data_IF_665147299459
#
_entry.id   IF_665147299459
#
_cell.length_a   1.000
_cell.length_b   1.000
_cell.length_c   1.000
_cell.angle_alpha   90.00
_cell.angle_beta   90.00
_cell.angle_gamma   90.00
#
_symmetry.space_group_name_H-M   'P 1'
#
loop_
_entity.id
_entity.type
_entity.pdbx_description
1 polymer ?
#
# COMPACT_ATOMS: atom_id res chain seq x y z
N UNK A 1 1.98 14.45 16.86
CA UNK A 1 3.51 14.98 17.23
C UNK A 1 4.54 14.15 17.25
N UNK A 2 5.32 14.16 17.05
CA UNK A 2 6.73 13.05 16.81
C UNK A 2 7.34 13.06 18.13
N UNK A 3 7.79 13.76 19.19
CA UNK A 3 8.29 13.27 20.56
C UNK A 3 8.04 12.28 21.04
N UNK A 4 8.67 11.44 21.79
CA UNK A 4 8.44 10.11 22.61
C UNK A 4 7.36 11.15 23.76
N UNK A 5 7.17 11.88 24.31
CA UNK A 5 6.09 11.96 25.25
C UNK A 5 4.65 12.34 24.52
N UNK A 6 4.47 12.01 23.39
CA UNK A 6 3.32 11.55 22.97
C UNK A 6 2.85 10.20 22.19
N UNK A 7 3.74 9.27 22.77
CA UNK A 7 3.60 8.15 22.49
C UNK A 7 1.79 7.08 22.74
N UNK A 8 1.99 7.69 23.64
CA UNK A 8 0.42 6.92 24.54
C UNK A 8 -0.87 7.67 23.99
N UNK A 9 -0.68 9.15 22.98
CA UNK A 9 -1.80 9.72 22.53
C UNK A 9 -1.85 9.57 20.82
N UNK A 10 -0.75 9.49 20.18
CA UNK A 10 -0.05 9.69 19.08
C UNK A 10 -1.21 8.55 18.51
N UNK A 11 -1.43 6.98 18.95
CA UNK A 11 -2.02 6.19 18.11
C UNK A 11 -3.51 6.53 18.31
N UNK A 12 -4.37 7.38 18.98
CA UNK A 12 -5.51 7.74 19.01
C UNK A 12 -6.09 8.30 17.41
N UNK A 13 -5.00 8.92 16.92
CA UNK A 13 -5.00 9.50 15.25
C UNK A 13 -4.88 8.40 14.11
N UNK A 14 -4.75 6.92 14.67
CA UNK A 14 -4.64 6.09 13.28
C UNK A 14 -6.05 5.19 13.65
N UNK A 15 -6.85 5.17 13.73
CA UNK A 15 -8.06 4.53 13.91
C UNK A 15 -8.61 5.44 12.13
N UNK A 16 -8.91 4.55 11.20
CA UNK A 16 -9.68 5.01 9.85
C UNK A 16 -9.22 5.28 9.05
N UNK A 17 -7.56 5.41 9.20
CA UNK A 17 -6.66 6.13 8.36
C UNK A 17 -6.24 4.86 6.97
N UNK A 18 -6.76 6.07 5.68
CA UNK A 18 -6.78 5.36 4.45
C UNK A 18 -4.73 5.08 4.33
N UNK A 19 -4.08 5.81 4.76
CA UNK A 19 -2.87 5.95 4.34
C UNK A 19 -2.18 6.60 5.64
N UNK A 20 -0.89 6.25 5.53
CA UNK A 20 0.31 6.96 6.85
C UNK A 20 1.23 7.22 6.02
N UNK A 21 1.79 8.48 5.86
CA UNK A 21 2.84 9.30 5.73
C UNK A 21 3.88 8.76 6.49
N UNK A 22 4.91 8.33 6.41
CA UNK A 22 6.53 8.57 7.60
C UNK A 22 7.63 8.85 7.00
N UNK A 23 7.05 10.38 7.48
CA UNK A 23 8.40 11.51 7.36
C UNK A 23 9.75 11.35 7.94
N UNK A 24 10.55 11.78 7.46
CA UNK A 24 12.30 11.62 7.72
C UNK A 24 12.75 12.82 7.18
N UNK A 25 14.27 13.34 7.60
CA UNK A 25 14.58 14.61 7.49
C UNK A 25 16.11 13.91 6.80
N UNK A 26 16.37 14.71 5.54
CA UNK A 26 17.29 14.37 4.83
C UNK A 26 19.05 14.79 5.39
N UNK A 27 18.47 15.86 5.84
CA UNK A 27 19.90 16.65 6.58
C UNK A 27 20.04 15.63 7.85
N UNK A 28 19.15 14.88 8.09
CA UNK A 28 19.56 14.23 9.57
C UNK A 28 19.40 11.98 9.62
N UNK A 29 20.15 11.84 8.96
CA UNK A 29 19.87 10.41 9.26
C UNK A 29 19.41 9.21 10.19
N UNK A 30 19.88 10.00 11.24
CA UNK A 30 19.67 9.50 12.50
C UNK A 30 17.72 9.35 12.64
N UNK A 31 17.03 10.28 11.69
CA UNK A 31 15.90 10.07 11.09
C UNK A 31 15.12 9.03 10.54
N UNK A 32 15.51 8.46 9.43
CA UNK A 32 15.90 7.63 8.54
C UNK A 32 16.02 6.18 9.55
N UNK A 33 16.95 6.20 10.30
CA UNK A 33 17.52 4.90 11.49
C UNK A 33 15.81 4.89 12.18
N UNK A 34 15.40 5.78 12.36
CA UNK A 34 14.27 5.59 13.08
C UNK A 34 12.44 5.25 12.52
N UNK A 35 13.00 5.37 11.28
CA UNK A 35 11.74 4.74 10.14
C UNK A 35 11.38 3.21 10.59
N UNK A 36 12.55 2.43 10.83
CA UNK A 36 13.11 1.23 10.99
C UNK A 36 12.88 0.67 12.42
N UNK A 37 13.56 1.38 13.07
CA UNK A 37 13.22 0.97 14.61
C UNK A 37 12.22 1.71 15.47
N UNK A 38 11.70 2.33 15.09
CA UNK A 38 10.23 3.05 15.77
C UNK A 38 9.14 2.89 14.82
N UNK A 39 8.68 3.67 13.65
CA UNK A 39 8.29 3.57 12.93
C UNK A 39 7.01 2.48 12.30
N UNK A 40 7.87 1.90 11.72
CA UNK A 40 7.49 0.92 11.01
C UNK A 40 6.73 -0.13 11.92
N UNK A 41 7.06 -0.24 13.14
CA UNK A 41 6.54 -1.46 14.53
C UNK A 41 5.12 -0.56 14.53
N UNK A 42 5.27 0.89 15.05
CA UNK A 42 4.27 1.74 16.14
C UNK A 42 2.89 0.72 14.52
N UNK A 43 3.12 1.87 13.48
CA UNK A 43 2.43 1.58 12.11
C UNK A 43 1.79 0.02 12.12
N UNK A 44 2.30 -0.95 12.47
CA UNK A 44 2.22 -2.11 11.78
C UNK A 44 1.16 -2.59 13.39
N UNK A 45 1.54 -2.20 14.36
CA UNK A 45 0.74 -2.48 15.67
C UNK A 45 -0.56 -1.82 15.63
N UNK A 46 -0.89 -0.64 15.34
CA UNK A 46 -2.23 0.65 15.69
C UNK A 46 -3.05 0.22 13.79
N UNK A 47 -2.32 0.28 13.02
CA UNK A 47 -2.73 0.15 11.42
C UNK A 47 -2.51 -0.59 10.67
N UNK A 48 -2.35 -2.32 10.92
CA UNK A 48 -1.54 -3.11 9.90
C UNK A 48 -2.05 -3.08 8.12
N UNK A 49 -3.24 -3.22 8.08
CA UNK A 49 -3.88 -2.55 6.94
C UNK A 49 -3.76 -1.47 5.82
N UNK A 50 -3.10 -0.22 6.48
CA UNK A 50 -2.95 1.09 6.19
C UNK A 50 -1.88 1.56 5.40
N UNK A 51 -2.08 1.82 4.15
CA UNK A 51 -1.25 2.48 3.13
C UNK A 51 -0.19 3.46 3.71
N UNK A 52 1.13 1.78 3.65
CA UNK A 52 2.56 3.15 4.08
C UNK A 52 3.34 3.87 2.93
N UNK A 53 3.18 5.51 3.20
CA UNK A 53 4.19 5.61 2.19
C UNK A 53 5.34 6.43 2.89
N UNK A 54 6.46 6.49 2.68
CA UNK A 54 7.98 6.69 2.99
C UNK A 54 7.96 8.09 2.22
N UNK A 55 8.68 9.26 2.93
CA UNK A 55 9.01 10.61 2.66
C UNK A 55 9.81 11.57 3.05
N UNK A 56 11.13 11.66 1.79
CA UNK A 56 12.14 12.29 2.34
C UNK A 56 11.73 14.09 2.83
N UNK A 57 11.98 14.48 3.80
CA UNK A 57 11.42 15.88 3.68
C UNK A 57 13.13 16.72 3.78
N UNK A 58 12.86 17.93 3.21
CA UNK A 58 13.92 18.75 2.90
C UNK A 58 14.79 18.47 1.94
N UNK A 59 14.48 18.38 0.82
CA UNK A 59 15.46 17.84 0.17
C UNK A 59 16.54 18.48 -0.74
N UNK A 60 16.41 20.05 -0.43
CA UNK A 60 17.21 20.79 -0.87
C UNK A 60 18.49 21.01 0.23
N UNK A 61 18.33 20.61 1.53
CA UNK A 61 19.36 20.01 2.38
C UNK A 61 20.76 19.38 1.96
N UNK A 62 19.88 18.16 1.01
CA UNK A 62 20.90 17.81 0.01
C UNK A 62 22.44 18.40 -0.50
N UNK A 63 22.10 19.47 -1.05
CA UNK A 63 23.33 20.44 -1.53
C UNK A 63 23.27 21.68 -0.59
N UNK A 64 22.76 22.16 0.37
CA UNK A 64 23.10 22.95 0.96
C UNK A 64 24.57 22.70 1.73
N UNK A 65 25.71 23.72 1.82
CA UNK A 65 27.22 23.45 1.60
C UNK A 65 27.01 23.92 3.62
N UNK A 66 26.24 23.99 4.26
CA UNK A 66 26.24 24.29 5.75
C UNK A 66 25.78 22.86 6.34
N UNK A 67 24.63 22.23 5.91
CA UNK A 67 24.49 20.89 6.16
C UNK A 67 25.63 20.14 6.00
N UNK A 68 26.33 20.05 4.45
CA UNK A 68 27.45 19.12 4.32
C UNK A 68 28.31 19.02 5.18
N UNK A 69 29.12 20.79 5.34
CA UNK A 69 30.17 20.91 6.56
C UNK A 69 29.75 20.34 7.76
N UNK A 70 28.54 20.58 8.15
CA UNK A 70 28.15 19.87 9.57
C UNK A 70 28.07 18.23 10.14
N UNK A 71 27.60 18.03 8.69
CA UNK A 71 28.03 16.27 8.66
C UNK A 71 28.95 15.60 8.79
N UNK A 72 29.71 16.50 7.69
CA UNK A 72 30.74 16.19 7.24
C UNK A 72 31.96 16.12 8.57
N UNK A 73 32.13 16.95 10.09
CA UNK A 73 32.53 16.97 11.04
C UNK A 73 31.98 16.00 11.76
N UNK A 74 30.85 15.75 11.77
CA UNK A 74 30.19 13.82 12.10
C UNK A 74 30.55 12.85 11.30
N UNK A 75 31.12 12.94 10.39
CA UNK A 75 31.68 11.98 9.44
C UNK A 75 30.54 11.12 8.96
N UNK A 76 29.03 12.20 8.32
CA UNK A 76 28.11 11.45 8.05
C UNK A 76 27.86 12.51 6.45
N UNK A 77 26.53 11.71 5.78
CA UNK A 77 26.29 12.61 4.54
C UNK A 77 24.94 13.01 4.61
N UNK A 78 24.03 13.45 3.75
CA UNK A 78 22.44 13.75 3.68
C UNK A 78 22.07 12.46 3.44
N UNK A 79 21.02 12.10 3.84
CA UNK A 79 20.59 10.89 3.20
C UNK A 79 20.23 11.12 1.58
N UNK A 80 20.90 9.85 1.01
CA UNK A 80 20.62 9.58 -0.49
C UNK A 80 19.01 9.33 -1.15
N UNK A 81 18.92 9.17 -2.45
CA UNK A 81 17.64 8.91 -2.79
C UNK A 81 17.47 7.59 -2.87
N UNK A 82 18.68 6.57 -3.09
CA UNK A 82 18.59 5.22 -3.13
C UNK A 82 18.33 4.69 -1.49
N UNK A 83 19.16 5.29 -0.45
CA UNK A 83 19.07 4.99 1.14
C UNK A 83 17.41 4.92 1.41
N UNK A 84 16.90 6.30 0.52
CA UNK A 84 14.87 6.55 1.05
C UNK A 84 14.49 5.46 0.52
N UNK A 85 14.96 5.26 -0.93
CA UNK A 85 14.37 4.16 -2.21
C UNK A 85 14.72 2.31 -1.10
N UNK A 86 15.41 2.22 -0.46
CA UNK A 86 15.50 0.58 -0.33
C UNK A 86 15.31 0.75 1.25
N UNK A 87 14.95 2.05 2.46
CA UNK A 87 14.17 2.22 3.44
C UNK A 87 12.91 1.68 3.40
N UNK A 88 12.43 2.41 2.11
CA UNK A 88 11.09 2.42 1.27
C UNK A 88 10.51 0.84 1.26
N UNK A 89 11.37 0.09 0.23
CA UNK A 89 11.39 -1.73 0.08
C UNK A 89 11.52 -2.51 1.55
N UNK A 90 12.19 -2.09 2.89
CA UNK A 90 12.89 -3.25 3.61
C UNK A 90 11.41 -2.41 4.80
N UNK A 91 10.72 -1.54 4.77
CA UNK A 91 9.44 -1.29 5.72
C UNK A 91 8.05 -1.52 4.89
N UNK A 92 8.32 -1.97 3.82
CA UNK A 92 6.49 -2.61 2.74
C UNK A 92 6.77 -1.22 2.90
N UNK A 93 6.83 -0.34 2.28
CA UNK A 93 5.71 1.14 1.66
C UNK A 93 5.56 0.86 0.25
N UNK A 94 4.36 1.67 -0.20
CA UNK A 94 3.99 1.87 -1.46
C UNK A 94 4.84 2.30 -2.69
N UNK A 95 5.33 3.42 -1.66
CA UNK A 95 6.87 3.90 -2.84
C UNK A 95 7.53 4.70 -1.56
N UNK A 96 8.64 5.11 -2.10
CA UNK A 96 9.03 6.37 -1.71
C UNK A 96 9.27 7.95 -2.44
N UNK A 97 8.88 9.02 -1.68
CA UNK A 97 9.03 10.31 -2.38
C UNK A 97 9.75 11.32 -1.91
N UNK A 98 10.15 12.38 -2.47
CA UNK A 98 11.19 13.30 -1.03
C UNK A 98 10.52 14.71 -2.07
N UNK A 99 10.46 15.67 -0.80
CA UNK A 99 9.98 17.45 -1.54
C UNK A 99 11.11 18.29 -0.52
N UNK A 100 10.75 19.58 -0.87
CA UNK A 100 11.28 20.61 -0.58
C UNK A 100 9.86 21.28 -0.16
N UNK A 101 9.55 21.73 0.88
CA UNK A 101 8.65 22.72 1.55
C UNK A 101 9.23 23.81 1.59
N UNK A 102 10.47 23.89 1.22
CA UNK A 102 11.07 25.49 1.36
C UNK A 102 11.42 25.95 0.34
N UNK A 103 11.58 25.04 -0.96
CA UNK A 103 12.22 25.32 -2.57
C UNK A 103 10.83 24.92 -3.62
N UNK A 104 10.37 23.90 -2.83
CA UNK A 104 9.08 23.30 -4.13
C UNK A 104 7.66 22.87 -3.64
N UNK A 105 6.75 24.01 -3.73
CA UNK A 105 5.42 23.84 -3.37
C UNK A 105 4.82 22.35 -3.53
N UNK A 106 4.88 22.67 -5.32
CA UNK A 106 4.87 21.21 -6.19
C UNK A 106 4.93 20.04 -5.54
N UNK A 107 6.49 19.99 -5.43
CA UNK A 107 7.02 18.79 -4.34
C UNK A 107 6.04 18.45 -3.26
N UNK A 108 5.61 19.08 -2.40
CA UNK A 108 4.52 18.89 -1.65
C UNK A 108 3.38 18.29 -2.28
N UNK A 109 2.76 18.94 -3.06
CA UNK A 109 1.61 18.90 -3.45
C UNK A 109 1.49 17.20 -3.64
N UNK A 110 2.42 16.69 -5.01
CA UNK A 110 2.87 15.49 -5.23
C UNK A 110 2.66 14.23 -4.46
N UNK A 111 3.45 15.03 -2.86
CA UNK A 111 3.39 13.25 -2.32
C UNK A 111 1.97 13.67 -1.88
N UNK A 112 1.12 14.62 -1.69
CA UNK A 112 -0.50 14.18 -1.61
C UNK A 112 -1.51 13.58 -2.81
N UNK A 113 -1.10 13.44 -3.72
CA UNK A 113 -1.17 13.98 -5.43
C UNK A 113 -1.11 12.03 -5.38
N UNK A 114 -0.01 11.74 -5.09
CA UNK A 114 0.57 9.94 -4.60
C UNK A 114 -0.17 9.03 -3.73
N UNK A 115 -0.45 9.98 -3.10
CA UNK A 115 -0.91 9.36 -1.38
C UNK A 115 -2.49 9.19 -1.81
N UNK A 116 -3.09 10.00 -2.16
CA UNK A 116 -4.77 10.16 -2.87
C UNK A 116 -4.50 9.13 -3.77
N UNK A 117 -4.00 8.41 -4.92
CA UNK A 117 -4.11 7.39 -5.56
C UNK A 117 -3.80 6.60 -5.29
N UNK A 118 -2.92 6.35 -3.84
CA UNK A 118 -2.48 5.25 -3.35
C UNK A 118 -3.57 4.56 -2.55
N UNK A 119 -5.00 5.41 -2.25
CA UNK A 119 -5.93 5.00 -1.37
C UNK A 119 -7.02 5.14 -2.56
N UNK A 120 -6.98 5.49 -3.07
CA UNK A 120 -8.32 5.77 -4.46
C UNK A 120 -8.20 4.18 -5.12
N UNK A 121 -7.17 3.77 -5.45
CA UNK A 121 -6.63 2.59 -6.49
C UNK A 121 -6.99 1.34 -5.36
N UNK A 122 -8.31 1.25 -4.76
CA UNK A 122 -9.06 -0.08 -4.11
C UNK A 122 -8.53 -1.20 -4.85
N UNK A 123 -7.39 -1.73 -5.32
CA UNK A 123 -7.27 -3.30 -6.12
C UNK A 123 -8.17 -4.02 -4.91
N UNK A 124 -9.35 -4.19 -5.89
CA UNK A 124 -10.30 -5.52 -4.63
C UNK A 124 -9.48 -6.96 -4.19
N UNK A 125 -8.24 -6.59 -3.58
CA UNK A 125 -7.68 -8.12 -3.14
C UNK A 125 -8.18 -8.61 -1.56
N UNK A 126 -8.63 -9.66 -1.79
CA UNK A 126 -9.57 -10.43 -1.05
C UNK A 126 -10.03 -10.15 0.43
N UNK A 127 -11.17 -9.72 0.88
CA UNK A 127 -12.72 -10.44 1.21
C UNK A 127 -12.07 -11.81 0.99
N UNK A 128 -11.98 -12.39 1.90
CA UNK A 128 -12.03 -14.19 1.69
C UNK A 128 -13.12 -14.46 1.72
N UNK A 129 -14.15 -14.48 0.73
CA UNK A 129 -15.69 -14.78 0.97
C UNK A 129 -15.50 -16.41 1.38
N UNK A 130 -15.73 -17.03 2.73
CA UNK A 130 -15.88 -18.47 3.36
C UNK A 130 -16.96 -18.81 2.88
N UNK A 131 -15.90 -19.55 1.69
CA UNK A 131 -17.17 -21.13 1.11
C UNK A 131 -16.91 -21.89 2.27
N UNK A 132 -18.33 -21.99 3.10
CA UNK A 132 -18.42 -22.96 3.99
C UNK A 132 -18.63 -24.41 2.36
N UNK A 133 -17.68 -25.37 2.25
CA UNK A 133 -17.66 -26.87 1.97
C UNK A 133 -18.38 -27.51 3.37
N UNK A 134 -20.04 -27.63 2.76
CA UNK A 134 -20.72 -28.40 3.13
C UNK A 134 -20.50 -29.81 2.51
N UNK A 135 -19.66 -30.74 3.11
CA UNK A 135 -19.37 -32.14 2.57
C UNK A 135 -20.26 -33.04 2.55
N UNK A 136 -21.11 -33.39 1.60
CA UNK A 136 -21.90 -34.45 1.12
C UNK A 136 -21.14 -35.50 0.72
N UNK A 137 -21.10 -36.64 1.74
CA UNK A 137 -20.38 -37.67 1.39
C UNK A 137 -21.47 -38.90 0.16
N UNK A 138 -20.56 -38.94 -0.59
CA UNK A 138 -21.36 -40.00 -1.85
C UNK A 138 -21.17 -40.98 -0.88
N UNK A 139 -22.15 -42.22 -0.84
CA UNK A 139 -22.70 -43.65 -0.57
C UNK A 139 -23.09 -44.25 -2.14
N UNK A 140 -22.76 -45.27 -2.54
CA UNK A 140 -23.05 -45.86 -4.06
C UNK A 140 -24.31 -47.22 -3.56
N UNK A 141 -24.72 -47.00 -4.46
CA UNK A 141 -25.54 -48.05 -5.07
C UNK A 141 -26.23 -47.83 -6.30
N UNK A 142 -26.79 -48.53 -7.11
CA UNK A 142 -27.81 -49.06 -8.28
C UNK A 142 -28.22 -50.45 -8.39
N UNK A 143 -28.99 -51.07 -9.07
CA UNK A 143 -29.74 -50.24 -10.10
C UNK A 143 -31.07 -50.72 -10.18
N UNK A 144 -32.10 -50.52 -11.09
CA UNK A 144 -33.73 -50.50 -11.29
C UNK A 144 -34.05 -49.97 -12.62
N UNK A 145 -34.51 -50.66 -13.02
CA UNK A 145 -34.88 -50.48 -14.99
C UNK A 145 -35.92 -51.47 -15.44
N UNK A 146 -37.25 -50.73 -15.44
CA UNK A 146 -37.57 -50.73 -17.48
C UNK A 146 -38.01 -49.61 -17.56
N UNK A 147 -38.20 -49.03 -19.53
CA UNK A 147 -38.72 -49.49 -20.36
C UNK A 147 -40.24 -48.70 -19.89
N UNK A 148 -41.20 -48.41 -20.96
CA UNK A 148 -40.86 -47.69 -22.70
C UNK A 148 -41.38 -45.99 -22.73
N UNK A 149 -41.14 -45.71 -23.48
CA UNK A 149 -41.65 -45.87 -25.81
C UNK A 149 -41.59 -44.36 -26.42
N UNK A 150 -40.85 -44.21 -26.86
CA UNK A 150 -40.94 -43.32 -27.88
C UNK A 150 -40.93 -41.64 -28.37
N UNK A 151 -41.01 -40.68 -28.42
CA UNK A 151 -40.79 -40.43 -30.24
C UNK A 151 -39.78 -39.31 -30.34
N UNK A 152 -38.81 -39.50 -32.11
CA UNK A 152 -37.96 -38.57 -31.86
C UNK A 152 -38.70 -37.61 -32.92
N UNK A 153 -37.44 -36.46 -33.69
CA UNK A 153 -37.47 -35.70 -34.45
C UNK A 153 -38.27 -33.96 -33.52
N UNK A 154 -37.57 -32.66 -34.05
CA UNK A 154 -36.84 -32.13 -35.17
C UNK A 154 -35.86 -31.36 -35.12
N UNK A 155 -34.95 -30.53 -35.94
CA UNK A 155 -34.27 -29.65 -35.77
C UNK A 155 -34.72 -28.41 -35.86
N UNK A 156 -34.16 -27.15 -35.47
CA UNK A 156 -33.94 -26.38 -36.08
C UNK A 156 -32.48 -25.32 -35.04
N UNK A 157 -31.90 -24.33 -36.25
CA UNK A 157 -30.27 -23.91 -35.20
C UNK A 157 -30.14 -22.79 -36.35
N UNK A 158 -30.76 -21.45 -35.78
CA UNK A 158 -30.67 -20.24 -36.29
C UNK A 158 -29.42 -19.29 -35.61
N UNK A 159 -28.72 -18.52 -36.41
CA UNK A 159 -27.87 -17.66 -36.21
C UNK A 159 -27.62 -16.75 -36.52
N UNK A 160 -27.03 -15.84 -35.32
CA UNK A 160 -26.71 -14.29 -34.92
C UNK A 160 -27.30 -13.00 -35.88
N UNK A 161 -27.00 -12.07 -34.88
CA UNK A 161 -26.72 -10.67 -35.36
C UNK A 161 -27.35 -9.92 -34.12
N UNK A 162 -26.41 -9.10 -33.21
CA UNK A 162 -25.00 -8.10 -33.68
C UNK A 162 -25.95 -7.02 -34.07
N UNK A 163 -25.94 -5.50 -33.48
CA UNK A 163 -26.28 -4.51 -33.90
C UNK A 163 -25.34 -3.43 -32.32
N UNK A 164 -25.05 -2.70 -33.23
CA UNK A 164 -23.54 -1.25 -32.21
C UNK A 164 -24.24 0.02 -31.71
N UNK A 165 -23.74 0.55 -30.66
CA UNK A 165 -23.48 1.51 -29.82
C UNK A 165 -23.74 2.31 -30.52
N UNK A 166 -24.48 3.90 -30.23
CA UNK A 166 -24.62 5.50 -30.37
C UNK A 166 -23.53 5.93 -29.27
#
# INVERSE_FOLDING_TARGET
AGSPYYDNVRPLSYPDSDAVLICFDISRPETLDSVLKKWKGEIQEFCPNTKMLLVGCKSDLRTDVSTLVELSNHRQTPVSYDQGANMAKQIGAATYIECSALQSENSVRDIFHVATLACVNKTNKNVKRNKSQRATKRISHMPGRPELSTVATDLRKDKAKSCTVM
#
